data_IF_969162294754
#
_entry.id   IF_969162294754
#
_cell.length_a   1.000
_cell.length_b   1.000
_cell.length_c   1.000
_cell.angle_alpha   90.00
_cell.angle_beta   90.00
_cell.angle_gamma   90.00
#
_symmetry.space_group_name_H-M   'P 1'
#
loop_
_entity.id
_entity.type
_entity.pdbx_description
1 polymer ?
#
# COMPACT_ATOMS: atom_id res chain seq x y z
N UNK A 1 -11.87 -35.19 33.35
CA UNK A 1 -12.64 -34.63 32.48
C UNK A 1 -12.12 -33.40 31.64
N UNK A 2 -11.17 -33.48 30.67
CA UNK A 2 -11.95 -32.95 29.43
C UNK A 2 -12.70 -31.42 29.56
N UNK A 3 -11.96 -30.74 28.87
CA UNK A 3 -11.81 -30.35 27.67
C UNK A 3 -10.59 -29.39 27.37
N UNK A 4 -9.32 -29.72 26.91
CA UNK A 4 -8.89 -28.91 26.52
C UNK A 4 -8.90 -28.79 25.09
N UNK A 5 -8.97 -27.42 24.29
CA UNK A 5 -8.83 -27.25 22.70
C UNK A 5 -9.84 -26.19 22.28
N UNK A 6 -9.08 -25.62 21.40
CA UNK A 6 -9.40 -24.80 20.00
C UNK A 6 -10.21 -23.50 20.83
N UNK A 7 -9.28 -22.37 19.77
CA UNK A 7 -9.79 -21.30 18.83
C UNK A 7 -8.37 -20.73 18.64
N UNK A 8 -7.42 -21.25 17.67
CA UNK A 8 -6.34 -20.60 17.17
C UNK A 8 -6.28 -21.22 15.69
N UNK A 9 -6.95 -20.75 14.54
CA UNK A 9 -6.92 -20.91 13.24
C UNK A 9 -7.91 -19.87 12.53
N UNK A 10 -7.37 -18.89 11.97
CA UNK A 10 -8.10 -18.16 11.23
C UNK A 10 -7.75 -16.51 10.61
N UNK A 11 -6.00 -17.14 10.21
CA UNK A 11 -5.54 -16.01 9.12
C UNK A 11 -5.23 -16.81 8.04
N UNK A 12 -6.93 -15.85 7.34
CA UNK A 12 -6.46 -16.81 6.14
C UNK A 12 -5.60 -16.12 5.09
N UNK A 13 -4.68 -17.22 4.98
CA UNK A 13 -3.57 -16.60 3.72
C UNK A 13 -4.19 -16.66 2.82
N UNK A 14 -4.32 -15.39 2.00
CA UNK A 14 -4.58 -15.13 0.82
C UNK A 14 -3.49 -14.88 0.05
N UNK A 15 -2.86 -16.25 -0.36
CA UNK A 15 -2.08 -16.41 -1.21
C UNK A 15 -3.04 -16.01 -2.57
N UNK A 16 -2.61 -15.01 -3.26
CA UNK A 16 -3.04 -14.51 -4.82
C UNK A 16 -1.93 -14.65 -5.88
N UNK A 17 -1.98 -15.13 -6.29
CA UNK A 17 -0.87 -14.95 -7.76
C UNK A 17 -0.91 -13.79 -8.38
N UNK A 18 -0.20 -12.72 -8.47
CA UNK A 18 -0.12 -11.86 -9.94
C UNK A 18 -0.88 -11.94 -10.98
N UNK A 19 -1.97 -11.30 -11.44
CA UNK A 19 -2.16 -11.41 -12.54
C UNK A 19 -1.69 -10.83 -13.73
N UNK A 20 -0.38 -9.76 -13.44
CA UNK A 20 0.48 -9.44 -14.50
C UNK A 20 1.26 -10.28 -15.58
N UNK A 21 0.71 -9.92 -16.78
CA UNK A 21 1.97 -10.07 -17.27
C UNK A 21 2.41 -9.49 -17.97
N UNK A 22 3.84 -9.31 -18.33
CA UNK A 22 4.72 -8.90 -18.45
C UNK A 22 4.58 -9.31 -20.17
N UNK A 23 4.39 -7.96 -20.92
CA UNK A 23 4.61 -8.09 -22.46
C UNK A 23 5.91 -7.55 -23.31
N UNK A 24 6.52 -6.74 -22.77
CA UNK A 24 7.78 -6.02 -22.80
C UNK A 24 8.80 -5.69 -22.41
N UNK A 25 9.84 -6.19 -22.24
CA UNK A 25 11.03 -5.24 -21.04
C UNK A 25 11.65 -4.49 -21.87
N UNK A 26 11.94 -3.50 -21.35
CA UNK A 26 12.62 -2.15 -21.66
C UNK A 26 13.95 -1.40 -21.40
N UNK A 27 15.20 -2.76 -21.89
CA UNK A 27 16.26 -2.18 -21.79
C UNK A 27 16.78 -0.57 -22.03
N UNK A 28 17.52 0.06 -21.91
CA UNK A 28 17.89 1.27 -21.97
C UNK A 28 19.11 1.13 -23.08
N UNK A 29 19.97 0.15 -22.91
CA UNK A 29 21.17 -0.64 -23.51
C UNK A 29 20.48 -0.87 -25.07
N UNK A 30 19.30 -1.55 -24.82
CA UNK A 30 18.84 -2.48 -26.25
C UNK A 30 18.51 -1.12 -26.64
N UNK A 31 17.52 -0.14 -26.17
CA UNK A 31 16.50 0.72 -27.18
C UNK A 31 18.04 2.10 -27.62
N UNK A 32 19.26 2.07 -26.82
CA UNK A 32 20.13 2.70 -27.35
C UNK A 32 20.88 2.21 -28.46
N UNK A 33 21.11 0.79 -28.45
CA UNK A 33 21.71 0.21 -29.77
C UNK A 33 21.01 0.12 -31.39
N UNK A 34 19.69 0.46 -30.70
CA UNK A 34 18.20 0.19 -32.36
C UNK A 34 18.48 1.64 -32.39
N UNK A 35 19.25 2.95 -32.14
CA UNK A 35 19.31 4.31 -31.86
C UNK A 35 17.55 4.53 -31.76
N UNK A 36 16.64 4.37 -30.73
CA UNK A 36 15.43 4.32 -30.59
C UNK A 36 15.84 5.26 -29.49
N UNK A 37 16.64 5.51 -28.53
CA UNK A 37 16.68 6.15 -27.68
C UNK A 37 17.10 7.92 -27.85
N UNK A 38 16.08 8.71 -27.69
CA UNK A 38 16.12 9.91 -28.01
C UNK A 38 16.71 11.31 -27.22
N UNK A 39 16.48 10.55 -26.09
CA UNK A 39 17.24 11.42 -24.69
C UNK A 39 17.66 10.62 -23.93
N UNK A 40 19.03 11.58 -23.26
CA UNK A 40 19.40 11.04 -21.93
C UNK A 40 20.75 10.56 -22.12
N UNK A 41 21.28 9.56 -21.04
CA UNK A 41 22.47 8.73 -21.39
C UNK A 41 22.17 7.45 -20.34
N UNK A 42 23.07 5.88 -21.09
CA UNK A 42 22.75 4.74 -20.36
C UNK A 42 23.93 4.53 -19.55
N UNK A 43 23.69 4.87 -17.84
CA UNK A 43 24.79 4.79 -17.07
C UNK A 43 24.49 3.35 -16.43
N UNK A 44 25.56 2.72 -15.63
CA UNK A 44 25.67 1.63 -14.91
C UNK A 44 25.64 1.92 -13.40
N UNK A 45 24.39 1.36 -12.78
CA UNK A 45 24.27 2.07 -11.12
C UNK A 45 24.99 0.94 -10.53
N UNK A 46 25.81 0.95 -9.42
CA UNK A 46 26.23 -0.19 -8.87
C UNK A 46 26.16 0.28 -7.27
N UNK A 47 25.00 1.05 -6.80
CA UNK A 47 24.38 0.60 -5.44
C UNK A 47 23.15 0.10 -5.66
N UNK A 48 23.16 -1.54 -5.01
CA UNK A 48 22.48 -2.15 -4.79
C UNK A 48 21.99 -3.24 -5.56
N UNK A 49 23.03 -3.86 -6.52
CA UNK A 49 22.42 -4.39 -7.49
C UNK A 49 21.41 -4.09 -8.82
N UNK A 50 21.65 -2.93 -8.93
CA UNK A 50 20.69 -1.96 -9.85
C UNK A 50 21.59 -1.73 -11.48
N UNK A 51 21.45 -3.14 -12.21
CA UNK A 51 22.27 -2.43 -13.32
C UNK A 51 22.37 -1.42 -14.26
N UNK A 52 21.30 -1.55 -14.78
CA UNK A 52 21.21 -0.09 -16.17
C UNK A 52 20.29 0.90 -16.15
N UNK A 53 20.33 2.02 -15.84
CA UNK A 53 19.52 2.94 -16.08
C UNK A 53 19.44 3.90 -17.08
N UNK A 54 18.37 4.66 -17.32
CA UNK A 54 18.51 6.15 -18.42
C UNK A 54 18.64 6.98 -17.32
N UNK A 55 19.85 7.85 -17.06
CA UNK A 55 20.18 9.19 -16.84
C UNK A 55 20.09 10.31 -17.68
N UNK A 56 19.21 11.42 -16.99
CA UNK A 56 18.93 12.92 -17.85
C UNK A 56 19.37 13.88 -16.92
N UNK A 57 19.77 14.96 -16.89
CA UNK A 57 19.97 15.55 -16.29
C UNK A 57 19.72 17.37 -17.33
N UNK A 58 18.84 17.99 -16.60
CA UNK A 58 18.51 19.35 -16.83
C UNK A 58 19.43 20.77 -16.31
N UNK A 59 19.89 21.82 -16.52
CA UNK A 59 20.30 22.64 -15.92
C UNK A 59 19.43 23.81 -16.09
N UNK A 60 18.61 23.82 -17.01
CA UNK A 60 17.61 24.60 -17.88
C UNK A 60 16.80 24.90 -16.51
N UNK A 61 16.29 26.38 -16.25
CA UNK A 61 15.44 27.01 -15.36
C UNK A 61 14.39 26.71 -16.03
N UNK A 62 13.79 27.05 -17.29
CA UNK A 62 12.68 26.59 -18.09
C UNK A 62 11.82 25.48 -17.87
N UNK A 63 10.77 25.38 -18.13
CA UNK A 63 10.06 23.68 -18.68
C UNK A 63 10.56 23.48 -19.77
N UNK A 64 10.78 21.97 -19.67
CA UNK A 64 11.83 21.46 -21.17
C UNK A 64 11.05 20.01 -21.13
N UNK A 65 10.24 19.61 -22.10
CA UNK A 65 9.66 18.35 -22.33
C UNK A 65 10.74 17.30 -23.01
N UNK A 66 10.81 16.18 -22.69
CA UNK A 66 12.48 15.14 -23.46
C UNK A 66 11.34 13.81 -23.68
N UNK A 67 11.50 13.54 -24.61
CA UNK A 67 11.35 12.62 -25.17
C UNK A 67 12.04 11.55 -25.15
N UNK A 68 12.10 10.51 -24.70
CA UNK A 68 12.78 9.51 -23.82
C UNK A 68 13.09 8.29 -25.14
N UNK A 69 12.24 8.03 -25.25
CA UNK A 69 11.90 6.42 -26.41
C UNK A 69 10.43 6.56 -27.15
N UNK A 70 10.19 5.94 -28.23
CA UNK A 70 9.23 5.53 -28.67
C UNK A 70 8.95 4.10 -28.76
N UNK A 71 7.88 3.69 -28.30
CA UNK A 71 7.33 2.15 -28.67
C UNK A 71 6.41 2.14 -29.91
N UNK A 72 7.00 1.53 -31.18
CA UNK A 72 6.23 1.53 -32.18
C UNK A 72 5.23 0.18 -31.97
N UNK A 73 4.10 -0.11 -32.35
CA UNK A 73 3.79 -1.31 -32.29
C UNK A 73 3.48 -2.21 -30.69
N UNK A 74 3.56 -1.56 -30.18
CA UNK A 74 3.65 -1.76 -28.54
C UNK A 74 2.82 -3.51 -28.00
N UNK A 75 2.13 -4.15 -28.97
CA UNK A 75 1.29 -5.40 -28.95
C UNK A 75 0.67 -5.92 -27.97
N UNK A 76 -0.31 -4.82 -27.29
CA UNK A 76 -1.20 -4.59 -26.24
C UNK A 76 -2.45 -5.32 -26.68
N UNK A 77 -2.76 -6.48 -25.76
CA UNK A 77 -3.95 -7.02 -26.03
C UNK A 77 -5.06 -6.60 -25.16
N UNK A 78 -5.09 -6.48 -24.01
CA UNK A 78 -6.32 -6.28 -22.93
C UNK A 78 -6.44 -4.57 -23.27
N UNK A 79 -7.73 -4.35 -22.29
CA UNK A 79 -8.43 -2.80 -22.09
C UNK A 79 -7.08 -2.07 -20.97
N UNK A 80 -6.30 -2.96 -20.47
CA UNK A 80 -5.30 -2.17 -19.12
C UNK A 80 -4.11 -2.54 -19.61
N UNK A 81 -3.42 -1.58 -19.17
CA UNK A 81 -1.74 -1.84 -19.36
C UNK A 81 -1.31 -0.53 -18.47
N UNK A 82 0.31 -0.62 -18.35
CA UNK A 82 0.86 -0.24 -17.68
C UNK A 82 2.85 0.52 -18.42
N UNK A 83 3.40 1.49 -18.35
CA UNK A 83 4.35 1.08 -17.69
C UNK A 83 5.09 1.21 -16.79
N UNK A 84 6.01 0.29 -15.98
CA UNK A 84 6.14 0.29 -14.94
C UNK A 84 7.46 0.27 -14.34
N UNK A 85 8.16 0.30 -13.35
CA UNK A 85 9.80 0.55 -13.40
C UNK A 85 10.08 1.40 -11.75
N UNK A 86 11.09 1.87 -11.52
CA UNK A 86 11.84 2.77 -10.42
C UNK A 86 12.17 3.71 -11.24
N UNK A 87 12.28 4.81 -10.38
CA UNK A 87 12.48 5.98 -10.61
C UNK A 87 13.57 6.88 -9.08
N UNK A 88 14.75 7.34 -9.47
CA UNK A 88 15.78 8.25 -8.77
C UNK A 88 15.63 9.31 -9.25
N UNK A 89 15.66 10.60 -8.43
CA UNK A 89 15.98 11.93 -8.51
C UNK A 89 16.38 12.83 -7.42
N UNK A 90 17.15 13.76 -7.79
CA UNK A 90 18.00 14.58 -7.02
C UNK A 90 17.93 16.07 -7.07
N UNK A 91 17.02 17.14 -7.04
CA UNK A 91 16.79 18.56 -7.02
C UNK A 91 16.34 18.77 -8.21
N UNK A 92 15.10 17.88 -8.33
CA UNK A 92 14.08 17.87 -9.74
C UNK A 92 13.34 19.10 -8.50
N UNK A 93 13.23 20.16 -10.12
CA UNK A 93 12.30 21.47 -10.15
C UNK A 93 10.54 20.68 -9.54
N UNK A 94 9.77 21.21 -8.79
CA UNK A 94 8.40 21.23 -8.48
C UNK A 94 7.44 21.17 -9.72
N UNK A 95 6.47 20.27 -9.57
CA UNK A 95 5.81 19.91 -10.83
C UNK A 95 6.17 18.92 -12.18
N UNK A 96 7.70 18.59 -11.83
CA UNK A 96 8.02 17.28 -13.05
C UNK A 96 7.21 16.26 -13.11
N UNK A 97 7.16 15.30 -13.92
CA UNK A 97 6.58 14.56 -14.03
C UNK A 97 6.99 13.37 -15.03
N UNK A 98 6.64 12.15 -14.92
CA UNK A 98 6.55 11.30 -16.60
C UNK A 98 5.84 11.82 -17.13
N UNK A 99 5.40 11.00 -18.68
CA UNK A 99 4.14 11.49 -19.39
C UNK A 99 3.88 9.96 -20.12
N UNK A 100 3.12 9.27 -20.48
CA UNK A 100 3.11 8.37 -21.97
C UNK A 100 2.28 9.39 -22.47
N UNK A 101 2.56 9.34 -24.20
CA UNK A 101 1.46 9.36 -25.27
C UNK A 101 0.91 7.95 -25.85
N UNK A 102 -0.29 7.70 -25.64
CA UNK A 102 -0.47 6.48 -26.38
C UNK A 102 -1.24 7.35 -27.76
N UNK A 103 -0.77 6.29 -29.45
CA UNK A 103 -1.49 7.06 -30.39
C UNK A 103 -2.66 6.00 -30.44
N UNK A 104 -3.99 6.11 -30.33
CA UNK A 104 -4.79 5.37 -30.71
C UNK A 104 -5.22 5.74 -32.49
N UNK A 105 -5.49 4.31 -33.20
CA UNK A 105 -6.09 5.05 -34.80
C UNK A 105 -7.10 5.70 -34.90
N UNK A 106 -7.34 6.28 -35.21
CA UNK A 106 -8.72 7.08 -36.02
C UNK A 106 -8.88 8.28 -34.58
N UNK A 107 -8.46 7.67 -33.07
CA UNK A 107 -8.97 8.48 -32.18
C UNK A 107 -7.88 9.67 -31.67
N UNK A 108 -6.67 9.32 -32.17
CA UNK A 108 -5.18 10.72 -31.53
C UNK A 108 -4.68 10.38 -30.43
N UNK A 109 -4.12 10.92 -29.61
CA UNK A 109 -2.98 11.04 -28.77
C UNK A 109 -3.33 10.96 -27.16
N UNK A 110 -3.81 10.61 -26.47
CA UNK A 110 -4.01 10.22 -25.29
C UNK A 110 -3.00 9.93 -24.06
N UNK A 111 -2.86 10.86 -22.81
CA UNK A 111 -2.20 10.96 -21.89
C UNK A 111 -1.91 10.27 -20.31
N UNK A 112 -1.09 10.14 -20.10
CA UNK A 112 -1.08 9.36 -18.37
C UNK A 112 0.03 10.23 -17.91
N UNK A 113 -0.16 10.92 -16.96
CA UNK A 113 1.02 11.73 -16.26
C UNK A 113 0.98 11.09 -14.62
N UNK A 114 2.71 10.89 -13.97
CA UNK A 114 2.85 10.93 -13.06
C UNK A 114 2.42 12.48 -11.92
N UNK A 115 0.93 12.63 -11.60
CA UNK A 115 1.00 13.77 -10.57
C UNK A 115 0.63 13.66 -9.23
N UNK A 116 0.14 12.57 -9.58
CA UNK A 116 -0.32 11.79 -7.88
C UNK A 116 0.68 12.59 -6.81
N UNK A 117 0.58 13.35 -5.45
CA UNK A 117 0.70 13.88 -4.17
C UNK A 117 1.94 12.63 -3.67
N UNK A 118 1.80 11.46 -4.22
CA UNK A 118 2.44 10.02 -3.55
C UNK A 118 2.36 8.83 -4.42
N UNK A 119 2.43 8.14 -4.07
CA UNK A 119 2.98 6.58 -4.92
C UNK A 119 3.72 6.48 -5.65
N UNK A 120 3.22 5.39 -6.76
CA UNK A 120 4.19 4.68 -8.16
C UNK A 120 3.68 6.23 -9.05
N UNK A 121 2.16 6.56 -9.11
CA UNK A 121 1.96 7.78 -10.03
C UNK A 121 2.21 9.25 -9.14
N UNK A 122 3.56 9.41 -8.51
CA UNK A 122 3.65 10.24 -7.78
C UNK A 122 4.43 11.11 -8.85
N UNK A 123 4.24 12.39 -8.40
CA UNK A 123 5.05 13.66 -9.21
C UNK A 123 6.49 13.62 -8.88
N UNK A 124 7.76 14.23 -9.49
CA UNK A 124 8.65 13.92 -9.38
C UNK A 124 9.09 15.60 -9.10
N UNK A 125 9.34 15.66 -7.74
CA UNK A 125 9.97 16.83 -7.18
C UNK A 125 11.30 16.90 -5.48
N UNK A 126 11.66 17.36 -5.94
CA UNK A 126 13.04 17.61 -4.74
C UNK A 126 13.99 16.48 -5.34
N UNK A 127 13.61 15.40 -3.87
CA UNK A 127 15.18 14.41 -3.63
C UNK A 127 14.26 13.24 -3.65
N UNK A 128 14.63 12.36 -4.29
CA UNK A 128 13.52 11.03 -3.61
C UNK A 128 14.93 9.60 -4.46
N UNK A 129 15.37 8.48 -3.32
CA UNK A 129 15.93 7.39 -3.81
C UNK A 129 14.92 6.61 -4.54
N UNK A 130 15.00 5.46 -5.48
CA UNK A 130 14.77 4.68 -6.23
C UNK A 130 13.48 4.41 -5.39
N UNK A 131 12.18 4.69 -5.37
CA UNK A 131 11.00 4.39 -5.62
C UNK A 131 10.33 3.64 -6.91
N UNK A 132 8.66 3.10 -6.69
CA UNK A 132 8.50 2.65 -7.74
C UNK A 132 7.80 3.93 -8.47
N UNK A 133 7.57 3.70 -9.63
CA UNK A 133 7.04 4.90 -10.73
C UNK A 133 5.88 3.66 -11.87
N UNK A 134 4.78 4.34 -12.31
CA UNK A 134 4.19 3.58 -12.90
C UNK A 134 3.01 5.00 -13.36
N UNK A 135 2.97 4.64 -15.58
CA UNK A 135 2.08 4.59 -16.38
C UNK A 135 0.93 4.12 -16.69
N UNK A 136 0.21 4.16 -16.20
CA UNK A 136 -0.84 3.19 -16.24
C UNK A 136 -2.10 3.98 -17.23
N UNK A 137 -2.86 2.82 -18.21
CA UNK A 137 -3.59 3.25 -19.05
C UNK A 137 -4.73 2.45 -19.27
N UNK A 138 -5.85 3.43 -19.09
CA UNK A 138 -7.15 2.25 -19.84
C UNK A 138 -8.01 2.57 -20.88
N UNK A 139 -8.15 1.51 -22.13
CA UNK A 139 -8.99 1.77 -23.38
C UNK A 139 -10.44 2.13 -22.70
N UNK A 140 -11.27 3.03 -23.60
CA UNK A 140 -12.33 2.69 -23.52
C UNK A 140 -13.09 1.69 -24.36
N UNK A 141 -14.18 0.85 -23.64
CA UNK A 141 -14.20 -0.49 -24.55
C UNK A 141 -13.94 0.00 -25.89
N UNK A 142 -14.48 -1.13 -26.78
CA UNK A 142 -14.12 -1.08 -27.76
C UNK A 142 -13.08 -0.17 -28.67
N UNK A 143 -12.37 0.18 -28.22
CA UNK A 143 -11.21 0.92 -28.48
C UNK A 143 -10.23 0.69 -29.34
N UNK A 144 -9.70 0.71 -30.61
CA UNK A 144 -8.32 0.19 -31.23
C UNK A 144 -7.59 0.26 -30.14
N UNK A 145 -6.35 -1.13 -30.53
CA UNK A 145 -4.89 -1.10 -29.55
C UNK A 145 -4.26 0.46 -30.12
N UNK A 146 -3.51 0.59 -28.90
CA UNK A 146 -2.59 1.99 -29.28
C UNK A 146 -1.61 1.21 -30.30
N UNK A 147 -1.00 1.89 -31.16
CA UNK A 147 -0.04 1.78 -32.71
C UNK A 147 1.60 2.48 -31.88
N UNK A 148 1.57 3.42 -31.04
CA UNK A 148 2.39 4.33 -30.49
C UNK A 148 2.84 4.33 -29.06
N UNK A 149 3.31 4.15 -28.19
CA UNK A 149 3.73 4.48 -27.03
C UNK A 149 4.92 5.51 -27.05
N UNK A 150 4.80 6.89 -26.84
CA UNK A 150 5.60 7.79 -26.51
C UNK A 150 6.00 8.14 -25.02
N UNK A 151 7.34 7.95 -24.63
CA UNK A 151 7.39 8.21 -23.21
C UNK A 151 8.30 9.54 -23.40
N UNK A 152 7.95 10.32 -22.42
CA UNK A 152 8.52 11.46 -22.12
C UNK A 152 8.44 11.90 -20.59
N UNK A 153 9.84 12.73 -20.40
CA UNK A 153 10.38 12.63 -19.08
C UNK A 153 10.11 14.36 -19.37
N UNK A 154 9.20 15.64 -18.36
CA UNK A 154 8.74 16.39 -18.56
C UNK A 154 9.53 17.27 -17.25
N UNK A 155 10.39 17.70 -17.49
CA UNK A 155 11.22 19.13 -16.35
C UNK A 155 10.74 19.87 -16.19
N UNK A 156 10.23 20.58 -14.91
CA UNK A 156 9.34 22.33 -15.00
C UNK A 156 10.86 23.18 -14.50
N UNK A 157 12.17 22.70 -14.67
CA UNK A 157 13.11 23.43 -14.14
C UNK A 157 14.07 22.23 -14.05
N UNK A 158 15.53 22.48 -12.98
CA UNK A 158 16.59 21.95 -13.15
C UNK A 158 16.52 20.43 -12.50
N UNK A 159 17.08 19.61 -12.69
CA UNK A 159 16.86 18.31 -11.82
C UNK A 159 18.08 17.20 -12.90
N UNK A 160 18.52 16.28 -11.81
CA UNK A 160 18.58 14.83 -12.30
C UNK A 160 18.10 13.45 -11.64
N UNK A 161 17.63 12.80 -13.05
CA UNK A 161 16.48 11.68 -13.08
C UNK A 161 17.02 10.21 -13.81
N UNK A 162 16.88 9.43 -12.75
CA UNK A 162 17.80 8.30 -13.24
C UNK A 162 16.19 7.39 -13.50
N UNK A 163 16.17 6.71 -14.49
CA UNK A 163 14.90 5.63 -14.60
C UNK A 163 15.59 4.64 -14.68
N UNK A 164 15.10 3.18 -14.31
CA UNK A 164 15.61 1.95 -13.91
C UNK A 164 14.99 1.44 -15.81
N UNK A 165 15.74 -0.24 -16.47
CA UNK A 165 14.69 -0.35 -16.89
C UNK A 165 13.19 -0.37 -16.64
N UNK A 166 12.63 -0.29 -18.42
CA UNK A 166 10.73 -0.15 -17.81
C UNK A 166 10.20 -1.89 -18.59
N UNK A 167 8.89 -2.13 -17.77
CA UNK A 167 8.16 -3.18 -18.33
C UNK A 167 6.69 -2.94 -18.40
N UNK A 168 6.64 -3.16 -20.03
CA UNK A 168 4.92 -3.06 -20.24
C UNK A 168 4.36 -4.16 -20.17
N UNK A 169 3.57 -3.89 -19.09
CA UNK A 169 2.67 -5.57 -18.65
C UNK A 169 1.61 -5.30 -19.27
N UNK A 170 0.44 -5.72 -19.47
CA UNK A 170 -1.00 -5.77 -18.79
C UNK A 170 -1.91 -6.28 -18.16
N UNK A 171 -2.84 -5.22 -17.86
CA UNK A 171 -3.50 -6.04 -16.52
C UNK A 171 -4.38 -6.34 -16.22
N UNK A 172 -4.70 -7.57 -15.68
CA UNK A 172 -6.43 -7.90 -15.88
C UNK A 172 -7.14 -7.12 -15.11
N UNK A 173 -6.71 -6.06 -13.72
CA UNK A 173 -7.45 -5.22 -13.66
C UNK A 173 -6.22 -3.98 -12.69
N UNK A 174 -6.75 -2.67 -12.73
CA UNK A 174 -5.65 -1.86 -12.62
C UNK A 174 -5.25 -1.75 -11.53
N UNK A 175 -5.85 -2.10 -10.45
CA UNK A 175 -5.71 -2.49 -9.06
C UNK A 175 -3.90 -2.70 -8.64
N UNK A 176 -3.27 -3.74 -9.32
CA UNK A 176 -2.28 -4.53 -9.34
C UNK A 176 -1.25 -3.22 -9.73
N UNK A 177 -1.08 -2.56 -10.32
CA UNK A 177 -0.32 -1.47 -10.40
C UNK A 177 0.37 -0.90 -9.54
N UNK A 178 -0.64 -0.26 -8.63
CA UNK A 178 -0.35 0.33 -7.48
C UNK A 178 0.02 -0.24 -6.29
N UNK A 179 0.21 -2.10 -6.34
CA UNK A 179 1.29 -2.36 -5.27
C UNK A 179 2.49 -2.01 -5.61
N UNK A 180 2.82 -2.14 -4.48
CA UNK A 180 4.43 -1.80 -4.28
C UNK A 180 5.35 -2.80 -4.04
N UNK A 181 5.96 -3.48 -4.59
CA UNK A 181 6.75 -4.97 -4.65
C UNK A 181 6.65 -5.12 -3.23
N UNK A 182 5.97 -6.23 -2.45
CA UNK A 182 6.84 -6.55 -1.10
C UNK A 182 5.72 -6.10 -0.03
N UNK A 183 4.76 -5.39 -0.83
CA UNK A 183 3.55 -4.94 0.03
C UNK A 183 2.50 -6.39 0.67
N UNK A 184 2.33 -5.80 1.96
CA UNK A 184 1.69 -7.16 2.32
C UNK A 184 -0.13 -7.31 1.98
N UNK A 185 -0.42 -5.78 1.49
CA UNK A 185 -2.00 -5.41 0.82
C UNK A 185 -1.73 -4.48 0.10
N UNK A 186 -3.09 -4.34 -1.08
CA UNK A 186 -2.93 -2.77 -1.43
C UNK A 186 -3.77 -1.96 -0.87
N UNK A 187 -3.65 -0.75 -0.96
CA UNK A 187 -4.50 0.11 -0.21
C UNK A 187 -5.93 0.05 -0.59
N UNK A 188 -6.69 -0.35 -0.96
CA UNK A 188 -8.04 -0.87 -1.48
C UNK A 188 -8.53 -2.22 -0.37
N UNK A 189 -7.20 -3.04 0.12
CA UNK A 189 -7.69 -4.03 0.83
C UNK A 189 -7.17 -3.62 2.09
N UNK A 190 -6.16 -2.87 2.48
CA UNK A 190 -6.37 -2.22 3.32
C UNK A 190 -7.03 -1.30 4.05
N UNK A 191 -8.43 -0.91 3.39
CA UNK A 191 -9.40 -0.39 4.06
C UNK A 191 -10.79 -1.53 3.90
N UNK A 192 -10.48 -2.77 3.75
CA UNK A 192 -11.31 -3.59 4.24
C UNK A 192 -10.61 -4.63 5.43
N UNK A 193 -9.25 -4.54 5.48
CA UNK A 193 -8.88 -4.67 6.58
C UNK A 193 -8.76 -3.66 7.62
N UNK A 194 -8.95 -2.71 7.31
CA UNK A 194 -9.77 -1.52 8.55
C UNK A 194 -11.01 -1.71 8.62
N UNK A 195 -12.11 -1.97 7.61
CA UNK A 195 -13.48 -2.21 8.20
C UNK A 195 -13.69 -3.59 8.93
N UNK A 196 -12.80 -4.67 9.13
CA UNK A 196 -12.85 -5.77 9.56
C UNK A 196 -12.41 -5.46 11.21
N UNK A 197 -11.38 -4.64 11.34
CA UNK A 197 -11.15 -4.08 12.54
C UNK A 197 -12.18 -3.38 12.96
N UNK A 198 -12.75 -2.82 12.16
CA UNK A 198 -13.88 -1.36 13.01
C UNK A 198 -15.43 -3.02 13.68
N UNK A 199 -15.64 -3.56 12.75
CA UNK A 199 -16.91 -4.78 12.97
C UNK A 199 -15.75 -5.30 14.59
N UNK A 200 -14.74 -5.59 14.63
CA UNK A 200 -14.22 -6.63 15.06
C UNK A 200 -14.76 -5.48 16.72
N UNK A 201 -13.96 -4.30 17.03
CA UNK A 201 -13.97 -3.31 17.42
C UNK A 201 -15.35 -3.16 17.94
N UNK A 202 -16.77 -3.20 17.34
CA UNK A 202 -18.33 -3.14 17.32
C UNK A 202 -18.55 -4.15 18.12
N UNK A 203 -17.83 -5.82 18.08
CA UNK A 203 -18.09 -6.90 18.56
C UNK A 203 -17.68 -6.86 19.69
N UNK A 204 -16.97 -6.72 20.19
CA UNK A 204 -16.22 -6.10 21.47
C UNK A 204 -16.55 -5.34 22.53
N UNK A 205 -17.15 -4.07 21.36
CA UNK A 205 -18.22 -3.19 22.26
C UNK A 205 -19.33 -3.56 22.63
N UNK A 206 -20.00 -4.26 22.00
CA UNK A 206 -21.15 -5.22 22.62
C UNK A 206 -21.13 -6.03 23.70
N UNK A 207 -19.92 -7.09 23.42
CA UNK A 207 -19.26 -8.18 24.24
C UNK A 207 -19.01 -6.99 25.74
N UNK A 208 -18.35 -6.33 25.82
CA UNK A 208 -17.94 -5.55 26.92
C UNK A 208 -19.02 -4.57 27.53
N UNK A 209 -20.20 -4.32 27.15
CA UNK A 209 -21.38 -3.81 27.62
C UNK A 209 -22.07 -5.12 28.10
N UNK A 210 -22.41 -5.97 28.05
CA UNK A 210 -22.58 -7.30 28.48
C UNK A 210 -21.68 -7.67 29.64
N UNK A 211 -20.42 -7.39 29.36
CA UNK A 211 -19.71 -8.00 30.53
C UNK A 211 -19.73 -6.92 31.96
N UNK A 212 -19.91 -5.50 31.24
CA UNK A 212 -20.53 -4.78 32.46
C UNK A 212 -21.43 -5.10 33.22
N UNK A 213 -22.73 -5.25 32.35
CA UNK A 213 -23.41 -5.56 32.58
C UNK A 213 -23.87 -6.82 33.99
N UNK A 214 -23.43 -8.20 33.59
CA UNK A 214 -22.46 -9.41 34.33
C UNK A 214 -21.90 -8.76 35.75
N UNK A 215 -21.00 -7.76 35.65
CA UNK A 215 -20.48 -7.40 36.36
C UNK A 215 -21.09 -7.22 37.51
N UNK A 216 -22.17 -6.16 36.94
CA UNK A 216 -23.03 -4.89 38.10
C UNK A 216 -24.11 -6.04 39.12
N UNK A 217 -24.03 -7.26 38.23
CA UNK A 217 -24.70 -8.49 39.00
C UNK A 217 -23.96 -9.35 40.63
N UNK A 218 -22.41 -9.00 40.05
CA UNK A 218 -21.10 -10.20 40.18
C UNK A 218 -21.34 -11.48 40.21
N UNK A 219 -21.69 -11.69 38.78
CA UNK A 219 -22.01 -12.78 37.96
C UNK A 219 -20.78 -12.85 36.39
N UNK A 220 -20.47 -13.99 36.77
CA UNK A 220 -19.51 -14.30 35.25
C UNK A 220 -17.96 -13.25 34.83
N UNK A 221 -17.41 -13.43 36.23
CA UNK A 221 -16.69 -13.11 36.66
C UNK A 221 -15.18 -13.73 35.52
N UNK A 222 -14.96 -15.06 35.59
CA UNK A 222 -13.99 -15.27 34.23
C UNK A 222 -14.00 -15.07 33.21
N UNK A 223 -15.52 -14.81 32.91
CA UNK A 223 -15.95 -14.23 31.30
C UNK A 223 -15.47 -13.05 31.16
N UNK A 224 -15.52 -12.33 31.76
CA UNK A 224 -15.29 -10.62 31.79
C UNK A 224 -13.58 -10.29 31.63
N UNK A 225 -13.07 -10.70 32.35
CA UNK A 225 -11.92 -10.85 32.39
C UNK A 225 -10.78 -11.47 31.33
N UNK A 226 -11.71 -12.81 30.95
CA UNK A 226 -10.94 -13.38 29.63
C UNK A 226 -11.35 -12.68 28.39
N UNK A 227 -12.61 -11.77 28.47
CA UNK A 227 -12.73 -10.97 27.35
C UNK A 227 -11.74 -9.60 27.15
N UNK A 228 -11.32 -8.97 28.27
CA UNK A 228 -10.21 -8.13 28.84
C UNK A 228 -8.72 -8.17 28.19
N UNK A 229 -8.78 -9.97 28.84
CA UNK A 229 -7.33 -10.09 27.82
C UNK A 229 -7.40 -10.67 26.82
N UNK A 230 -8.36 -10.73 26.05
CA UNK A 230 -8.34 -10.96 24.80
C UNK A 230 -8.22 -10.16 24.23
N UNK A 231 -8.98 -8.52 24.18
CA UNK A 231 -8.73 -7.15 23.77
C UNK A 231 -7.53 -6.62 23.88
N UNK A 232 -6.66 -7.30 25.04
CA UNK A 232 -5.39 -6.88 25.49
C UNK A 232 -3.99 -7.66 24.39
N UNK A 233 -4.37 -9.14 24.45
CA UNK A 233 -3.57 -9.87 23.43
C UNK A 233 -3.68 -9.84 22.12
N UNK A 234 -5.08 -9.52 21.79
CA UNK A 234 -5.05 -9.25 20.03
C UNK A 234 -4.59 -7.41 19.76
N UNK A 235 -4.65 -6.58 20.79
CA UNK A 235 -3.79 -5.57 20.67
C UNK A 235 -2.58 -5.28 20.52
N UNK A 236 -1.46 -6.18 21.34
CA UNK A 236 -0.54 -6.11 21.63
C UNK A 236 -0.19 -6.69 20.36
N UNK A 237 -0.84 -8.22 19.97
CA UNK A 237 0.01 -8.51 18.56
C UNK A 237 -0.40 -7.36 17.03
N UNK A 238 -1.12 -7.03 17.61
CA UNK A 238 -1.44 -5.81 16.13
C UNK A 238 -0.28 -4.72 16.08
N UNK A 239 0.18 -4.25 17.19
CA UNK A 239 1.13 -3.65 17.84
C UNK A 239 2.74 -4.57 17.26
N UNK A 240 2.47 -5.51 17.45
CA UNK A 240 4.01 -5.83 16.92
C UNK A 240 4.08 -5.91 15.54
N UNK A 241 2.79 -6.43 15.20
CA UNK A 241 2.74 -6.37 13.94
C UNK A 241 2.86 -5.14 13.24
N UNK A 242 2.57 -4.37 13.79
CA UNK A 242 3.09 -2.44 13.21
C UNK A 242 4.42 -2.47 13.09
N UNK A 243 4.83 -2.70 14.62
CA UNK A 243 6.47 -2.96 14.24
C UNK A 243 7.42 -3.74 13.46
N UNK A 244 6.68 -4.59 13.19
CA UNK A 244 7.31 -5.85 11.84
C UNK A 244 7.04 -4.45 10.74
N UNK A 245 5.77 -4.27 10.00
CA UNK A 245 5.25 -3.28 8.80
C UNK A 245 6.47 -2.38 9.08
N UNK A 246 7.04 -1.77 10.14
CA UNK A 246 7.65 -0.25 9.82
C UNK A 246 9.28 -0.66 9.75
N UNK A 247 9.56 -1.88 10.25
CA UNK A 247 10.77 -1.81 10.22
C UNK A 247 11.04 -2.86 8.99
N UNK A 248 10.14 -3.36 8.43
CA UNK A 248 10.01 -3.73 6.65
C UNK A 248 9.73 -2.69 5.47
N UNK A 249 9.77 -1.21 6.08
CA UNK A 249 8.97 0.19 5.17
C UNK A 249 7.71 -0.29 4.60
N UNK A 250 7.00 -0.63 4.95
CA UNK A 250 5.54 -1.00 4.89
C UNK A 250 5.12 0.56 4.51
N UNK A 251 4.32 0.35 3.66
CA UNK A 251 3.02 1.62 3.49
C UNK A 251 2.31 2.05 4.23
N UNK A 252 1.64 3.29 4.22
CA UNK A 252 0.75 3.95 5.40
C UNK A 252 -0.38 2.58 5.84
N UNK A 253 -1.04 2.51 4.50
CA UNK A 253 -2.25 1.52 4.22
C UNK A 253 -2.20 0.32 5.09
N UNK A 254 -0.62 -0.10 5.42
CA UNK A 254 -0.10 -1.55 5.87
C UNK A 254 0.21 -1.43 7.37
N UNK A 255 0.74 -0.22 8.04
CA UNK A 255 1.11 -0.07 9.43
C UNK A 255 0.22 0.84 10.34
N UNK A 256 -0.93 1.22 9.56
CA UNK A 256 -1.60 2.54 10.38
C UNK A 256 -2.78 1.95 11.06
N UNK A 257 -3.60 0.59 10.49
CA UNK A 257 -5.14 0.13 10.62
C UNK A 257 -4.12 -0.76 11.26
N UNK A 258 -3.15 -1.28 11.50
CA UNK A 258 -2.33 -2.02 12.68
C UNK A 258 -2.47 -1.36 14.15
N UNK A 259 -1.48 -0.31 13.69
CA UNK A 259 -0.81 0.87 15.06
C UNK A 259 -2.28 1.34 15.47
N UNK A 260 -3.17 1.84 15.08
CA UNK A 260 -4.62 2.34 15.47
C UNK A 260 -5.10 1.11 16.56
N UNK A 261 -5.41 0.31 15.72
CA UNK A 261 -6.25 -1.22 16.50
C UNK A 261 -5.60 -1.43 17.39
N UNK A 262 -4.27 -1.78 17.34
CA UNK A 262 -3.29 -2.26 18.22
C UNK A 262 -3.31 -1.03 19.65
N UNK A 263 -3.21 0.06 19.65
CA UNK A 263 -3.10 0.69 20.05
C UNK A 263 -4.28 0.79 21.13
N UNK A 264 -5.86 1.08 20.45
CA UNK A 264 -6.99 1.12 20.80
C UNK A 264 -7.73 -0.14 21.72
N UNK A 265 -7.51 -1.69 21.38
CA UNK A 265 -7.35 -2.42 21.96
C UNK A 265 -6.21 -2.66 23.30
N UNK A 266 -5.61 -2.15 23.40
CA UNK A 266 -4.38 -2.23 24.11
C UNK A 266 -4.90 -1.20 25.24
N UNK A 267 -5.05 -0.17 24.77
CA UNK A 267 -5.43 0.81 26.02
C UNK A 267 -6.66 0.86 26.58
N UNK A 268 -7.74 0.79 25.75
CA UNK A 268 -9.39 0.25 26.32
C UNK A 268 -9.01 -1.17 27.20
N UNK A 269 -8.54 -1.88 27.16
CA UNK A 269 -8.13 -3.10 27.67
C UNK A 269 -7.46 -2.87 28.95
N UNK A 270 -6.81 -2.48 29.00
CA UNK A 270 -5.98 -2.08 29.95
C UNK A 270 -6.29 -1.09 31.27
N UNK A 271 -7.18 0.03 30.49
CA UNK A 271 -7.99 1.29 31.05
C UNK A 271 -8.77 0.80 31.46
N UNK A 272 -9.79 -0.38 31.23
CA UNK A 272 -11.13 -0.87 31.92
C UNK A 272 -10.69 -2.29 32.97
N UNK A 273 -9.66 -2.92 33.00
CA UNK A 273 -9.54 -3.39 34.09
C UNK A 273 -9.50 -3.17 35.80
N UNK A 274 -9.28 -1.66 36.04
CA UNK A 274 -9.49 -1.47 37.39
C UNK A 274 -10.85 -1.36 37.57
N UNK A 275 -11.64 -0.60 36.63
CA UNK A 275 -13.15 -0.56 36.79
C UNK A 275 -13.45 -1.70 36.81
N UNK A 276 -13.97 -2.56 36.04
CA UNK A 276 -14.21 -4.02 36.26
C UNK A 276 -13.74 -4.44 37.71
N UNK A 277 -12.72 -4.63 38.02
CA UNK A 277 -12.14 -5.13 39.34
C UNK A 277 -12.91 -4.67 40.02
N UNK A 278 -13.33 -3.20 40.05
CA UNK A 278 -13.90 -2.33 41.14
C UNK A 278 -15.19 -3.30 41.01
N UNK A 279 -15.91 -2.81 40.55
CA UNK A 279 -17.40 -3.59 40.35
C UNK A 279 -17.19 -5.08 40.59
N UNK A 280 -16.81 -5.99 40.61
CA UNK A 280 -17.11 -7.18 40.78
C UNK A 280 -16.68 -7.03 42.61
N UNK A 281 -15.76 -6.13 43.26
CA UNK A 281 -15.09 -6.30 44.52
C UNK A 281 -16.86 -5.40 45.56
N UNK A 282 -17.54 -4.95 44.83
CA UNK A 282 -18.52 -4.00 45.16
C UNK A 282 -19.98 -4.61 45.20
N UNK A 283 -19.59 -5.52 44.30
CA UNK A 283 -21.07 -6.96 44.25
C UNK A 283 -20.77 -7.87 45.29
N UNK A 284 -19.28 -8.59 45.58
CA UNK A 284 -18.84 -9.94 46.33
C UNK A 284 -19.35 -8.63 47.99
N UNK A 285 -18.92 -7.68 48.49
CA UNK A 285 -19.33 -6.26 49.21
C UNK A 285 -20.64 -6.61 49.77
N UNK A 286 -21.40 -6.08 48.59
CA UNK A 286 -23.14 -6.36 48.36
C UNK A 286 -23.66 -7.60 49.18
N UNK A 287 -22.88 -8.57 48.83
CA UNK A 287 -23.38 -9.98 49.05
C UNK A 287 -22.95 -10.48 50.72
N UNK A 288 -21.83 -9.97 51.18
CA UNK A 288 -21.14 -9.94 52.40
C UNK A 288 -22.23 -9.57 53.55
N UNK A 289 -22.46 -8.05 52.68
CA UNK A 289 -23.35 -7.20 53.64
C UNK A 289 -24.92 -7.62 53.92
N UNK A 290 -24.94 -8.41 53.20
CA UNK A 290 -27.01 -9.21 52.90
C UNK A 290 -26.59 -10.50 53.66
N UNK A 291 -25.44 -11.63 53.81
CA UNK A 291 -25.37 -12.58 54.68
C UNK A 291 -25.03 -11.63 56.25
N UNK A 292 -24.65 -10.94 56.39
CA UNK A 292 -24.21 -10.39 57.75
C UNK A 292 -25.40 -10.02 58.32
N UNK A 293 -26.34 -9.66 58.09
CA UNK A 293 -27.67 -8.51 58.59
C UNK A 293 -29.00 -10.14 58.41
N UNK A 294 -29.75 -10.60 59.76
CA UNK A 294 -29.94 -9.50 60.75
C UNK A 294 -30.40 -7.97 60.13
#
# INVERSE_FOLDING_TARGET
MKTVSLFLSGLLWVCSASGEETLRELKWSEIKSTGQLLAGEVVMVTDGERGEALFVESSESTPTTLTLTRIENPGIRKDQYALVGQVRYIGVAPGSYLETLNEIPGQGEFFTRTLSPSGPMGLLEGESDWRPVSLPFTLTADAPRPTKITLNLCLRGPGKVWLSPLNLIELEKMEEVRATPGEWWTERRGGYVGALIGILGGFYGILGGLAGWLASKGQARPFAFALLASMVAVGAFSLLATLIALGLSQPYHVWYPLALSGLLFTVIGLAMFPTLRGRYVEAEMRKMKAMDGI
#
